data_IF_405061250478
#
_entry.id   IF_405061250478
#
_cell.length_a   1.000
_cell.length_b   1.000
_cell.length_c   1.000
_cell.angle_alpha   90.00
_cell.angle_beta   90.00
_cell.angle_gamma   90.00
#
_symmetry.space_group_name_H-M   'P 1'
#
loop_
_entity.id
_entity.type
_entity.pdbx_description
1 polymer ?
#
# COMPACT_ATOMS: atom_id res chain seq x y z
N UNK A 1 37.22 -36.39 -85.30
CA UNK A 1 37.20 -36.22 -83.42
C UNK A 1 35.79 -36.64 -83.01
N UNK A 2 35.54 -38.18 -82.20
CA UNK A 2 34.34 -38.56 -82.23
C UNK A 2 33.80 -38.64 -81.04
N UNK A 3 32.57 -37.68 -79.81
CA UNK A 3 32.39 -38.00 -78.65
C UNK A 3 31.58 -39.62 -78.75
N UNK A 4 31.76 -40.17 -77.86
CA UNK A 4 30.88 -40.92 -77.45
C UNK A 4 30.09 -40.75 -75.98
N UNK A 5 28.57 -40.67 -76.19
CA UNK A 5 27.65 -40.68 -75.55
C UNK A 5 27.28 -41.66 -74.65
N UNK A 6 27.76 -41.79 -73.22
CA UNK A 6 27.02 -42.92 -72.50
C UNK A 6 26.21 -42.70 -71.49
N UNK A 7 24.89 -43.08 -71.88
CA UNK A 7 24.07 -43.42 -71.16
C UNK A 7 22.96 -44.08 -70.08
N UNK A 8 23.33 -43.54 -68.83
CA UNK A 8 23.26 -43.99 -67.64
C UNK A 8 21.91 -44.20 -67.25
N UNK A 9 21.22 -45.56 -67.44
CA UNK A 9 19.68 -45.97 -66.64
C UNK A 9 20.03 -45.99 -65.28
N UNK A 10 19.19 -44.82 -64.73
CA UNK A 10 18.76 -44.66 -63.32
C UNK A 10 17.70 -45.47 -63.32
N UNK A 11 17.57 -46.55 -62.48
CA UNK A 11 16.46 -47.29 -61.71
C UNK A 11 15.47 -46.56 -60.54
N UNK A 12 14.47 -46.09 -60.75
CA UNK A 12 13.42 -45.44 -59.76
C UNK A 12 13.15 -46.56 -58.58
N UNK A 13 13.95 -46.79 -57.77
CA UNK A 13 13.15 -47.23 -56.52
C UNK A 13 12.23 -46.55 -55.50
N UNK A 14 10.88 -46.77 -55.32
CA UNK A 14 9.97 -46.21 -55.05
C UNK A 14 10.07 -46.48 -53.52
N UNK A 15 10.61 -46.05 -52.65
CA UNK A 15 10.55 -46.48 -51.11
C UNK A 15 8.96 -45.88 -50.64
N UNK A 16 8.25 -46.68 -50.05
CA UNK A 16 7.00 -46.35 -49.68
C UNK A 16 7.21 -46.78 -47.54
N UNK A 17 7.28 -44.91 -47.42
CA UNK A 17 7.19 -44.73 -46.04
C UNK A 17 6.13 -45.00 -45.13
N UNK A 18 5.79 -45.60 -44.27
CA UNK A 18 4.63 -45.42 -43.82
C UNK A 18 4.68 -44.03 -42.59
N UNK A 19 3.45 -43.29 -43.36
CA UNK A 19 3.13 -42.05 -42.35
C UNK A 19 2.79 -41.95 -40.80
N UNK A 20 3.63 -42.05 -39.99
CA UNK A 20 2.97 -42.55 -38.24
C UNK A 20 2.01 -41.07 -38.37
N UNK A 21 1.17 -41.04 -37.68
CA UNK A 21 -0.33 -40.06 -37.41
C UNK A 21 0.39 -39.68 -36.26
N UNK A 22 0.96 -38.57 -36.11
CA UNK A 22 1.41 -37.46 -35.07
C UNK A 22 0.26 -36.57 -34.78
N UNK A 23 -0.28 -37.16 -33.85
CA UNK A 23 -1.94 -36.12 -32.58
C UNK A 23 -0.84 -35.21 -32.14
N UNK A 24 -1.20 -33.76 -33.08
CA UNK A 24 -0.63 -32.82 -31.94
C UNK A 24 -1.79 -32.08 -31.23
N UNK A 25 -1.20 -33.03 -30.00
CA UNK A 25 -2.40 -32.51 -28.62
C UNK A 25 -1.47 -30.22 -28.35
N UNK A 26 -2.52 -29.74 -28.84
CA UNK A 26 -2.81 -28.62 -28.72
C UNK A 26 -3.30 -28.39 -27.18
N UNK A 27 -2.00 -28.34 -26.22
CA UNK A 27 -1.90 -27.61 -24.92
C UNK A 27 -2.19 -26.40 -24.90
N UNK A 28 -3.67 -26.00 -24.82
CA UNK A 28 -3.76 -24.42 -24.66
C UNK A 28 -4.09 -24.00 -23.42
N UNK A 29 -3.06 -23.46 -22.69
CA UNK A 29 -2.50 -22.73 -21.60
C UNK A 29 -3.77 -21.83 -21.55
N UNK A 30 -4.30 -21.88 -21.08
CA UNK A 30 -5.19 -20.81 -20.72
C UNK A 30 -4.57 -20.03 -19.82
N UNK A 31 -4.18 -18.85 -20.19
CA UNK A 31 -3.69 -17.82 -19.22
C UNK A 31 -4.78 -16.86 -18.67
N UNK A 32 -5.15 -17.63 -17.43
CA UNK A 32 -6.41 -16.89 -16.41
C UNK A 32 -5.35 -15.40 -16.00
N UNK A 33 -6.24 -14.45 -16.68
CA UNK A 33 -6.03 -13.26 -16.39
C UNK A 33 -6.88 -12.31 -15.45
N UNK A 34 -6.08 -12.90 -13.88
CA UNK A 34 -6.47 -12.48 -12.84
C UNK A 34 -6.99 -11.27 -12.70
N UNK A 35 -8.19 -11.11 -13.37
CA UNK A 35 -8.68 -9.61 -13.21
C UNK A 35 -8.83 -9.19 -11.65
N UNK A 36 -7.90 -8.45 -11.38
CA UNK A 36 -7.68 -7.75 -9.99
C UNK A 36 -8.91 -6.50 -10.15
N UNK A 37 -10.06 -6.85 -8.86
CA UNK A 37 -11.04 -6.02 -8.79
C UNK A 37 -10.37 -5.09 -8.57
N UNK A 38 -10.75 -3.77 -9.70
CA UNK A 38 -10.86 -2.12 -9.63
C UNK A 38 -10.98 -1.95 -8.32
N UNK A 39 -10.40 -1.34 -7.13
CA UNK A 39 -10.62 -1.48 -6.05
C UNK A 39 -11.44 0.07 -6.06
N UNK A 40 -12.51 -0.12 -5.48
CA UNK A 40 -13.79 0.95 -5.31
C UNK A 40 -13.47 2.38 -5.06
N UNK A 41 -13.35 3.14 -5.91
CA UNK A 41 -12.50 4.87 -6.24
C UNK A 41 -13.41 5.59 -4.82
N UNK A 42 -13.03 5.81 -3.55
CA UNK A 42 -13.42 6.49 -2.68
C UNK A 42 -13.48 7.97 -2.95
N UNK A 43 -12.83 8.53 -2.19
CA UNK A 43 -12.55 10.36 -2.52
C UNK A 43 -11.80 10.57 -4.16
N UNK A 44 -11.07 9.75 -4.43
CA UNK A 44 -10.58 10.20 -5.72
C UNK A 44 -10.39 9.33 -6.76
N UNK A 45 -10.47 9.22 -8.14
CA UNK A 45 -10.11 8.72 -9.23
C UNK A 45 -8.85 8.77 -9.70
N UNK A 46 -7.81 7.91 -9.64
CA UNK A 46 -6.27 7.82 -10.24
C UNK A 46 -6.18 8.00 -11.36
N UNK A 47 -5.14 9.07 -11.87
CA UNK A 47 -4.68 9.71 -12.91
C UNK A 47 -3.88 9.11 -13.17
N UNK A 48 -2.70 10.00 -13.94
CA UNK A 48 -1.13 9.49 -14.57
C UNK A 48 -0.32 8.90 -12.94
N UNK A 49 0.70 8.01 -13.33
CA UNK A 49 1.81 7.69 -12.22
C UNK A 49 2.86 8.88 -12.23
N UNK A 50 2.81 9.25 -10.82
CA UNK A 50 4.11 10.54 -10.66
C UNK A 50 5.08 9.68 -10.16
N UNK A 51 5.16 8.54 -9.33
CA UNK A 51 6.33 8.04 -8.87
C UNK A 51 5.49 6.28 -8.57
N UNK A 52 6.27 5.19 -8.84
CA UNK A 52 5.98 3.94 -8.42
C UNK A 52 7.43 3.44 -8.00
N UNK A 53 7.48 2.54 -7.02
CA UNK A 53 8.88 2.03 -6.66
C UNK A 53 8.41 0.87 -5.84
N UNK A 54 9.26 -0.50 -6.08
CA UNK A 54 8.71 -1.70 -5.42
C UNK A 54 9.18 -1.81 -3.42
N UNK A 55 10.03 -0.14 -3.16
CA UNK A 55 11.36 -0.21 -2.17
C UNK A 55 11.73 -1.66 -2.16
N UNK A 56 12.06 -2.57 -3.46
CA UNK A 56 13.11 -3.37 -2.68
C UNK A 56 14.77 -3.03 -3.12
N UNK A 57 15.24 -2.08 -2.79
CA UNK A 57 16.78 -1.39 -3.66
C UNK A 57 16.58 -0.54 -2.15
N UNK A 58 17.95 -0.63 -1.81
CA UNK A 58 18.16 0.34 -0.75
C UNK A 58 18.10 1.96 -1.10
N UNK A 59 17.52 2.72 0.22
CA UNK A 59 16.96 4.34 -0.21
C UNK A 59 18.20 5.00 -0.47
N UNK A 60 18.13 5.64 -2.09
CA UNK A 60 18.74 6.15 -2.45
C UNK A 60 18.08 7.70 -3.25
N UNK A 61 18.99 8.01 -4.15
CA UNK A 61 17.72 9.21 -5.35
C UNK A 61 17.18 8.55 -5.81
N UNK A 62 15.59 9.21 -5.85
CA UNK A 62 15.28 10.75 -5.03
C UNK A 62 15.40 10.68 -3.51
N UNK A 63 15.06 9.33 -2.76
CA UNK A 63 14.82 9.25 -1.40
C UNK A 63 15.99 10.70 -0.80
N UNK A 64 15.44 11.04 0.60
CA UNK A 64 16.71 11.62 1.93
C UNK A 64 16.02 11.11 2.98
N UNK A 65 16.90 10.17 3.33
CA UNK A 65 17.68 9.93 4.73
C UNK A 65 17.96 11.13 5.44
N UNK A 66 16.97 11.47 6.46
CA UNK A 66 17.10 12.81 7.51
C UNK A 66 17.49 12.20 8.63
N UNK A 67 16.98 11.09 8.94
CA UNK A 67 17.12 10.45 10.24
C UNK A 67 17.03 8.97 10.81
N UNK A 68 17.94 8.32 11.19
CA UNK A 68 17.38 6.72 11.48
C UNK A 68 18.56 6.56 10.30
N UNK A 69 18.32 4.94 10.79
CA UNK A 69 18.78 3.77 9.46
C UNK A 69 17.30 3.46 8.68
N UNK A 70 17.95 3.38 7.00
CA UNK A 70 17.27 2.95 6.48
C UNK A 70 18.03 2.34 5.46
N UNK A 71 17.73 1.15 4.70
CA UNK A 71 18.25 -0.03 4.69
C UNK A 71 17.46 -0.65 3.68
N UNK A 72 18.45 -1.84 2.88
CA UNK A 72 17.35 -2.86 2.70
C UNK A 72 17.46 -4.28 3.42
N UNK A 73 16.29 -4.24 3.43
CA UNK A 73 16.37 -6.08 4.42
C UNK A 73 15.68 -7.36 3.88
N UNK A 74 15.46 -8.05 3.57
CA UNK A 74 14.87 -9.11 2.64
C UNK A 74 14.31 -8.45 1.77
N UNK A 75 14.68 -7.86 0.57
CA UNK A 75 13.96 -7.15 -0.73
C UNK A 75 12.81 -6.13 -0.46
N UNK A 76 12.97 -5.83 1.11
CA UNK A 76 11.78 -4.54 1.11
C UNK A 76 12.78 -3.48 1.91
N UNK A 77 12.53 -1.88 1.86
CA UNK A 77 12.57 -0.81 2.63
C UNK A 77 12.40 -1.19 4.10
N UNK A 78 13.46 -0.98 5.11
CA UNK A 78 13.37 -0.99 6.19
C UNK A 78 14.05 0.55 6.66
N UNK A 79 13.23 0.73 7.73
CA UNK A 79 13.52 2.30 9.01
C UNK A 79 13.49 1.74 10.22
N UNK A 80 14.60 2.36 10.83
CA UNK A 80 14.74 1.74 12.19
C UNK A 80 14.91 3.17 12.77
N UNK A 81 14.87 3.59 14.21
CA UNK A 81 15.08 4.75 15.14
C UNK A 81 16.78 4.54 15.49
N UNK A 82 17.32 5.18 15.38
CA UNK A 82 18.96 5.18 15.75
C UNK A 82 18.82 6.29 17.07
N UNK A 83 19.18 5.67 18.60
CA UNK A 83 19.34 6.37 20.01
C UNK A 83 19.87 7.68 19.70
N UNK A 84 20.66 7.84 18.62
CA UNK A 84 21.96 8.98 19.03
C UNK A 84 20.90 10.40 18.17
N UNK A 85 19.68 10.05 17.57
CA UNK A 85 19.07 10.91 16.58
C UNK A 85 17.98 11.78 17.74
N UNK A 86 17.26 11.21 18.38
CA UNK A 86 16.72 10.99 19.55
C UNK A 86 15.24 11.81 18.82
N UNK A 87 15.22 10.78 18.04
CA UNK A 87 14.29 11.08 16.88
C UNK A 87 14.01 9.89 16.43
N UNK A 88 12.15 9.77 15.91
CA UNK A 88 12.47 8.55 15.35
C UNK A 88 12.89 8.73 13.82
N UNK A 89 13.27 7.67 12.95
CA UNK A 89 13.56 7.50 11.27
C UNK A 89 12.76 8.34 10.57
N UNK A 90 13.65 9.05 9.57
CA UNK A 90 12.65 9.79 8.85
C UNK A 90 13.35 9.79 7.16
N UNK A 91 12.48 9.38 6.61
CA UNK A 91 12.72 9.20 5.26
C UNK A 91 12.03 10.48 4.22
N UNK A 92 12.08 10.96 3.00
CA UNK A 92 11.53 11.68 2.39
C UNK A 92 11.95 12.07 0.74
N UNK A 93 11.12 11.69 0.12
CA UNK A 93 10.88 11.78 -1.17
C UNK A 93 10.63 13.22 -1.77
N UNK A 94 11.25 13.82 -2.05
CA UNK A 94 11.26 15.39 -2.48
C UNK A 94 10.42 15.26 -3.95
N UNK A 95 8.88 15.53 -4.01
CA UNK A 95 8.10 15.72 -4.91
C UNK A 95 7.34 17.34 -4.83
N UNK A 96 6.56 17.35 -5.85
CA UNK A 96 5.62 18.59 -6.02
C UNK A 96 4.44 18.06 -6.08
N UNK A 97 2.94 17.69 -4.91
CA UNK A 97 2.09 16.88 -5.18
C UNK A 97 1.12 18.40 -5.21
N UNK A 98 0.21 18.15 -5.87
CA UNK A 98 -1.10 18.79 -5.67
C UNK A 98 -2.25 17.78 -5.52
N UNK A 99 -3.24 17.33 -6.26
CA UNK A 99 -4.17 16.55 -6.07
C UNK A 99 -3.41 15.32 -6.25
N UNK A 100 -3.44 13.79 -5.63
CA UNK A 100 -2.72 12.73 -5.50
C UNK A 100 -3.00 11.58 -4.99
N UNK A 101 -3.08 10.51 -5.15
CA UNK A 101 -2.96 9.36 -4.48
C UNK A 101 -1.65 8.75 -4.08
N UNK A 102 -1.27 8.20 -2.47
CA UNK A 102 -0.21 7.15 -2.10
C UNK A 102 -0.74 6.56 -1.71
N UNK A 103 -0.37 4.71 -2.39
CA UNK A 103 -0.80 3.52 -1.58
C UNK A 103 1.24 3.06 -1.40
N UNK A 104 1.20 2.45 -0.38
CA UNK A 104 2.18 1.42 -0.03
C UNK A 104 1.28 0.21 0.85
N UNK A 105 1.99 -0.58 0.93
CA UNK A 105 2.31 -1.67 2.16
C UNK A 105 3.21 -1.32 3.61
N UNK A 106 3.12 -1.72 4.20
CA UNK A 106 3.98 -1.89 5.74
C UNK A 106 3.48 -3.03 6.31
N UNK A 107 5.09 -3.18 7.54
CA UNK A 107 4.80 -4.68 8.21
C UNK A 107 6.00 -3.71 9.79
N UNK A 108 4.75 -3.51 10.75
CA UNK A 108 5.70 -3.74 11.68
C UNK A 108 6.61 -4.88 12.25
N UNK A 109 7.93 -4.25 12.62
CA UNK A 109 8.89 -5.31 12.83
C UNK A 109 9.81 -4.95 14.49
N UNK A 110 8.30 -4.45 15.40
CA UNK A 110 8.89 -3.96 16.41
C UNK A 110 8.65 -2.42 16.90
N UNK A 111 8.20 -1.41 15.67
CA UNK A 111 7.97 -0.54 15.42
C UNK A 111 6.93 0.26 16.52
N UNK A 112 7.33 0.84 17.23
CA UNK A 112 6.08 1.71 18.04
C UNK A 112 5.03 2.26 17.60
N UNK A 113 5.46 2.66 16.44
CA UNK A 113 4.91 3.77 15.45
C UNK A 113 5.55 4.26 14.10
N UNK A 114 4.33 4.08 13.71
CA UNK A 114 4.93 4.54 11.99
C UNK A 114 4.20 5.76 11.45
N UNK A 115 4.52 6.87 10.44
CA UNK A 115 3.35 7.23 9.89
C UNK A 115 3.47 7.97 8.36
N UNK A 116 2.78 8.09 7.85
CA UNK A 116 2.93 8.98 6.28
C UNK A 116 2.72 10.31 6.56
N UNK A 117 3.47 11.24 6.24
CA UNK A 117 3.56 12.44 6.81
C UNK A 117 3.87 13.24 5.06
N UNK A 118 3.02 14.14 5.12
CA UNK A 118 3.15 14.89 3.87
C UNK A 118 3.10 16.62 4.69
N UNK A 119 3.90 17.25 3.89
CA UNK A 119 4.41 18.55 4.14
C UNK A 119 3.78 19.91 3.17
N UNK A 120 3.56 21.09 3.55
CA UNK A 120 3.56 22.34 2.75
C UNK A 120 5.13 22.99 2.43
N UNK A 121 5.07 23.54 2.06
CA UNK A 121 6.31 23.80 1.19
C UNK A 121 7.57 24.31 2.55
N UNK A 122 7.17 24.73 3.55
CA UNK A 122 7.78 24.61 5.24
C UNK A 122 7.40 23.56 6.02
N UNK A 123 6.38 23.59 6.49
CA UNK A 123 5.96 22.96 8.02
C UNK A 123 4.93 21.59 7.77
N UNK A 124 4.23 20.83 8.35
CA UNK A 124 3.75 19.99 8.33
C UNK A 124 2.37 20.15 7.90
N UNK A 125 1.69 19.17 6.69
CA UNK A 125 0.46 19.41 6.79
C UNK A 125 -0.64 18.27 6.89
N UNK A 126 -0.42 17.21 7.04
CA UNK A 126 -0.95 16.10 7.25
C UNK A 126 -0.30 14.65 7.53
N UNK A 127 -1.47 13.94 8.12
CA UNK A 127 -0.47 12.29 8.21
C UNK A 127 -1.61 11.61 9.05
N UNK A 128 -1.17 9.64 7.92
CA UNK A 128 -1.77 8.98 8.84
C UNK A 128 -0.61 8.58 9.91
N UNK A 129 -0.95 8.16 11.05
CA UNK A 129 -0.31 7.64 12.22
C UNK A 129 -1.00 6.55 12.80
N UNK A 130 0.18 5.33 12.64
CA UNK A 130 0.01 4.24 13.04
C UNK A 130 0.59 3.52 13.95
N UNK A 131 -0.03 2.83 15.03
CA UNK A 131 0.68 2.22 16.17
C UNK A 131 0.20 0.89 15.70
N UNK A 132 0.75 0.04 16.67
CA UNK A 132 0.32 -2.05 16.56
C UNK A 132 -1.28 -1.48 17.67
N UNK A 133 -1.75 -0.51 17.86
CA UNK A 133 -3.15 -0.46 18.64
C UNK A 133 -3.78 0.64 18.17
N UNK A 134 -3.57 1.12 17.22
CA UNK A 134 -4.41 2.29 16.81
C UNK A 134 -3.68 3.23 15.34
N UNK A 135 -5.06 3.22 14.61
CA UNK A 135 -4.41 4.45 13.62
C UNK A 135 -5.34 6.03 13.53
N UNK A 136 -4.43 6.79 13.36
CA UNK A 136 -5.20 8.17 13.29
C UNK A 136 -4.98 9.10 11.98
N UNK A 137 -5.92 9.61 11.83
CA UNK A 137 -5.53 10.84 10.36
C UNK A 137 -5.88 11.84 10.66
N UNK A 138 -5.38 12.86 10.25
CA UNK A 138 -5.61 14.29 10.93
C UNK A 138 -4.46 14.89 9.99
N UNK A 139 -5.19 16.28 9.98
CA UNK A 139 -4.18 17.13 9.25
C UNK A 139 -3.30 17.91 11.09
N UNK A 140 -2.10 18.30 10.51
CA UNK A 140 -1.36 18.53 11.33
C UNK A 140 -1.51 20.44 11.50
N UNK A 141 -0.88 20.19 12.65
CA UNK A 141 -0.84 21.84 13.25
C UNK A 141 0.58 22.19 12.38
N UNK A 142 0.36 23.32 11.23
CA UNK A 142 0.95 23.59 10.46
C UNK A 142 2.48 24.21 10.64
N UNK A 143 2.59 25.54 11.27
CA UNK A 143 3.68 25.85 11.77
C UNK A 143 4.19 26.04 13.18
N UNK A 144 3.82 25.08 13.60
CA UNK A 144 3.83 24.69 15.47
C UNK A 144 3.74 26.03 15.88
N UNK A 145 2.82 27.32 15.83
CA UNK A 145 2.59 28.76 16.50
C UNK A 145 1.38 28.89 16.26
N UNK A 146 1.09 30.15 17.15
CA UNK A 146 -0.33 30.62 17.22
C UNK A 146 -2.01 30.14 17.76
N UNK A 147 -3.02 29.83 17.41
CA UNK A 147 -4.02 29.05 17.79
C UNK A 147 -4.80 28.07 17.28
N UNK A 148 -4.53 27.67 15.81
CA UNK A 148 -4.42 26.38 15.20
C UNK A 148 -3.71 25.27 16.00
N UNK A 149 -4.39 24.39 15.95
CA UNK A 149 -3.65 22.96 16.39
C UNK A 149 -4.32 21.64 15.44
N UNK A 150 -3.46 21.12 15.86
CA UNK A 150 -3.71 19.48 15.16
C UNK A 150 -5.46 19.02 15.07
N UNK A 151 -5.99 18.83 14.11
CA UNK A 151 -6.93 18.69 14.12
C UNK A 151 -7.12 17.07 13.60
N UNK A 152 -7.85 15.93 14.54
CA UNK A 152 -7.41 14.41 14.49
C UNK A 152 -9.22 14.30 13.46
N UNK A 153 -9.19 13.78 12.66
CA UNK A 153 -10.11 13.54 11.72
C UNK A 153 -11.27 12.10 12.11
N UNK A 154 -10.19 11.37 12.60
CA UNK A 154 -10.60 10.33 12.97
C UNK A 154 -9.06 9.18 13.86
N UNK A 155 -9.93 8.66 14.70
CA UNK A 155 -8.45 7.57 15.65
C UNK A 155 -9.69 6.41 15.74
N UNK A 156 -8.91 5.45 15.03
CA UNK A 156 -9.52 4.07 15.41
C UNK A 156 -8.53 2.95 16.35
N UNK A 157 -9.47 2.36 16.90
CA UNK A 157 -8.82 1.27 17.72
C UNK A 157 -7.94 0.07 17.00
N UNK A 158 -7.20 -0.42 16.35
CA UNK A 158 -6.42 -1.76 15.56
C UNK A 158 -5.78 -2.54 16.21
N UNK A 159 -5.66 -3.79 15.80
CA UNK A 159 -4.42 -4.69 16.25
C UNK A 159 -3.86 -4.95 15.03
N UNK A 160 -2.34 -4.31 15.20
CA UNK A 160 -1.86 -4.94 13.83
C UNK A 160 -0.59 -5.96 14.62
N UNK A 161 -0.73 -6.84 13.86
CA UNK A 161 0.04 -8.27 14.73
C UNK A 161 1.65 -7.82 13.65
N UNK A 162 2.64 -7.87 14.74
CA UNK A 162 3.66 -7.92 13.58
C UNK A 162 3.94 -9.04 12.87
N UNK A 163 5.18 -8.57 11.83
CA UNK A 163 5.08 -9.49 10.72
C UNK A 163 4.26 -9.56 9.44
N UNK A 164 2.76 -9.27 9.84
CA UNK A 164 1.84 -8.86 8.89
C UNK A 164 1.79 -7.29 8.28
N UNK A 165 1.87 -7.39 6.80
CA UNK A 165 1.92 -6.69 5.77
C UNK A 165 -0.25 -5.82 6.14
N UNK A 166 0.66 -4.73 5.87
CA UNK A 166 -1.38 -4.07 5.90
C UNK A 166 -1.04 -2.83 4.69
N UNK A 167 -1.71 -2.35 3.83
CA UNK A 167 -2.45 -1.71 2.96
C UNK A 167 -2.26 -0.01 4.07
N UNK A 168 -1.68 1.14 3.04
CA UNK A 168 -2.33 2.26 3.35
C UNK A 168 -2.04 2.72 1.92
N UNK A 169 -3.14 3.68 2.25
CA UNK A 169 -4.17 4.65 0.64
C UNK A 169 -4.30 6.42 1.58
N UNK A 170 -3.86 6.91 0.88
CA UNK A 170 -4.23 8.51 1.45
C UNK A 170 -4.38 9.37 -0.07
N UNK A 171 -5.45 10.06 -0.17
CA UNK A 171 -6.29 10.41 -1.36
C UNK A 171 -5.74 12.16 -0.81
N UNK A 172 -5.48 12.97 -1.42
CA UNK A 172 -6.11 14.82 -1.56
C UNK A 172 -6.48 15.15 -3.10
N UNK A 173 -7.57 15.78 -2.45
CA UNK A 173 -8.30 16.59 -3.81
C UNK A 173 -8.90 17.76 -3.31
N UNK A 174 -8.38 18.89 -3.76
CA UNK A 174 -8.72 20.32 -3.39
C UNK A 174 -8.31 20.40 -1.69
N UNK A 175 -9.89 20.36 -1.40
CA UNK A 175 -9.14 20.99 0.29
C UNK A 175 -9.84 19.45 0.98
N UNK A 176 -9.65 18.37 0.62
CA UNK A 176 -10.56 17.02 0.97
C UNK A 176 -9.10 16.12 1.31
N UNK A 177 -9.18 15.58 2.11
CA UNK A 177 -8.49 14.70 2.94
C UNK A 177 -9.27 13.02 2.78
N UNK A 178 -8.72 11.72 2.94
CA UNK A 178 -9.16 10.50 3.11
C UNK A 178 -7.90 9.64 3.28
N UNK A 179 -8.04 9.14 4.19
CA UNK A 179 -7.14 8.16 4.61
C UNK A 179 -7.54 6.78 5.24
N UNK A 180 -6.72 5.77 4.41
CA UNK A 180 -7.43 4.20 4.85
C UNK A 180 -5.73 3.28 5.63
N UNK A 181 -6.52 2.64 6.09
CA UNK A 181 -5.73 1.70 6.30
C UNK A 181 -6.59 0.42 6.67
N UNK A 182 -5.86 -0.43 5.53
CA UNK A 182 -6.91 -1.95 5.37
C UNK A 182 -8.65 -1.44 5.21
N UNK A 183 -9.35 -1.78 6.00
CA UNK A 183 -10.80 -1.36 5.80
C UNK A 183 -11.04 -0.43 6.82
N UNK A 184 -10.19 0.02 7.63
CA UNK A 184 -9.91 1.82 8.37
C UNK A 184 -10.08 2.60 7.63
N UNK A 185 -11.38 3.39 7.37
CA UNK A 185 -11.33 4.68 6.40
C UNK A 185 -11.66 5.68 7.09
N UNK A 186 -10.52 7.33 7.27
CA UNK A 186 -11.44 8.16 7.48
C UNK A 186 -11.37 9.21 6.46
N UNK A 187 -11.85 10.89 6.40
CA UNK A 187 -11.92 11.48 5.66
C UNK A 187 -12.22 12.99 6.60
N UNK A 188 -11.53 14.00 5.86
CA UNK A 188 -11.42 15.28 6.43
C UNK A 188 -11.51 16.43 5.38
N UNK A 189 -11.84 17.65 5.65
CA UNK A 189 -11.41 18.83 5.23
C UNK A 189 -10.59 19.77 5.80
N UNK A 190 -10.07 20.94 4.58
CA UNK A 190 -9.10 21.96 5.47
C UNK A 190 -8.63 23.18 4.26
N UNK A 191 -8.78 24.20 4.35
CA UNK A 191 -7.94 25.03 3.06
C UNK A 191 -6.82 24.83 3.28
N UNK A 192 -5.96 24.43 3.94
CA UNK A 192 -4.53 24.22 3.92
C UNK A 192 -3.99 23.38 3.18
N UNK A 193 -4.93 22.28 2.51
CA UNK A 193 -4.66 21.08 1.82
C UNK A 193 -5.03 21.84 0.14
N UNK A 194 -5.13 22.65 -0.05
CA UNK A 194 -5.60 23.64 -1.14
C UNK A 194 -3.84 24.15 -1.55
N UNK A 195 -2.78 24.12 -0.52
CA UNK A 195 -1.96 24.51 -0.65
C UNK A 195 -0.72 23.54 -1.73
N UNK A 196 0.06 23.81 -2.27
CA UNK A 196 0.86 23.34 -2.81
C UNK A 196 1.52 21.79 -1.42
N UNK A 197 1.72 20.96 -2.00
CA UNK A 197 2.52 19.76 -0.82
C UNK A 197 3.59 19.35 -1.78
N UNK A 198 4.44 19.07 -0.43
CA UNK A 198 5.89 18.73 -0.98
C UNK A 198 6.48 17.27 0.02
N UNK A 199 7.59 16.72 -0.83
CA UNK A 199 8.05 15.47 0.24
C UNK A 199 7.18 14.75 1.18
N UNK A 200 6.32 14.11 0.76
CA UNK A 200 5.86 12.87 1.14
C UNK A 200 6.81 11.96 2.14
N UNK A 201 6.41 11.43 2.65
CA UNK A 201 7.44 10.64 3.83
C UNK A 201 7.30 9.31 4.75
N UNK A 202 8.19 8.77 5.11
CA UNK A 202 7.64 7.77 6.05
C UNK A 202 8.83 8.10 7.54
N UNK A 203 7.93 8.08 8.72
CA UNK A 203 8.89 7.97 10.05
C UNK A 203 8.56 7.13 10.51
N UNK A 204 9.43 6.50 11.32
CA UNK A 204 9.10 5.11 12.35
C UNK A 204 10.10 5.53 13.27
N UNK A 205 9.20 5.01 14.64
CA UNK A 205 9.65 5.55 15.69
C UNK A 205 9.65 3.82 16.58
N UNK A 206 10.55 3.72 17.59
CA UNK A 206 11.22 2.55 18.13
C UNK A 206 12.07 1.30 17.41
N UNK A 207 11.79 0.01 16.98
CA UNK A 207 12.89 -0.88 16.51
C UNK A 207 13.06 -0.52 15.07
N UNK A 208 11.90 -1.26 14.25
CA UNK A 208 11.97 -0.91 12.68
C UNK A 208 10.67 -1.45 12.14
N UNK A 209 10.29 -0.72 11.00
CA UNK A 209 8.72 -1.12 9.93
C UNK A 209 9.69 -1.53 8.55
N UNK A 210 8.88 -1.99 7.83
CA UNK A 210 9.23 -2.50 6.67
C UNK A 210 7.90 -1.92 5.94
N UNK A 211 8.52 -1.49 4.23
CA UNK A 211 7.99 -0.44 3.78
C UNK A 211 8.14 -1.95 2.00
N UNK A 212 6.91 -1.50 1.60
CA UNK A 212 6.96 -2.02 0.11
C UNK A 212 6.05 -1.52 -1.08
N UNK A 213 5.86 -1.51 -2.25
CA UNK A 213 4.94 -1.59 -2.99
C UNK A 213 4.25 0.32 -3.24
N UNK A 214 5.33 1.24 -3.09
CA UNK A 214 5.24 2.92 -2.82
C UNK A 214 4.19 3.08 -4.30
N UNK A 215 3.53 3.63 -4.35
CA UNK A 215 3.24 4.24 -5.82
C UNK A 215 2.39 5.68 -5.61
N UNK A 216 2.36 6.63 -6.55
CA UNK A 216 1.86 8.01 -5.90
C UNK A 216 1.48 8.18 -7.77
N UNK A 217 0.07 8.48 -7.62
CA UNK A 217 -0.70 8.91 -8.29
C UNK A 217 -1.03 10.34 -8.29
N UNK A 218 -1.44 10.76 -9.87
CA UNK A 218 -2.71 12.50 -10.15
C UNK A 218 -3.26 11.78 -9.48
N UNK A 219 -4.21 12.44 -9.24
CA UNK A 219 -6.16 12.11 -8.88
C UNK A 219 -7.05 13.28 -9.59
N UNK A 220 -8.17 13.07 -9.32
CA UNK A 220 -9.09 14.15 -9.69
C UNK A 220 -10.43 13.55 -8.59
N UNK A 221 -11.03 14.66 -8.39
CA UNK A 221 -12.51 14.19 -7.34
C UNK A 221 -13.33 13.09 -8.26
N UNK A 222 -13.55 12.17 -7.16
CA UNK A 222 -14.77 10.77 -7.79
C UNK A 222 -16.16 11.61 -8.05
N UNK A 223 -16.44 11.72 -9.03
CA UNK A 223 -17.94 11.94 -9.51
C UNK A 223 -18.64 11.79 -7.95
N UNK A 224 -18.40 10.73 -7.69
CA UNK A 224 -19.82 9.85 -6.51
C UNK A 224 -19.24 10.30 -5.40
N UNK A 225 -18.69 11.24 -4.96
CA UNK A 225 -17.61 11.37 -3.66
C UNK A 225 -19.00 11.81 -2.49
N UNK A 226 -20.00 12.34 -2.60
CA UNK A 226 -20.72 13.11 -1.82
C UNK A 226 -21.60 11.56 -1.78
N UNK A 227 -21.78 10.68 -2.39
CA UNK A 227 -22.68 9.69 -1.88
C UNK A 227 -21.67 8.56 -1.14
N UNK A 228 -20.20 8.32 -1.97
CA UNK A 228 -19.40 7.58 -0.95
C UNK A 228 -19.33 8.26 0.64
N UNK A 229 -19.00 9.68 0.62
CA UNK A 229 -18.97 10.36 1.89
C UNK A 229 -20.28 9.92 2.91
N UNK A 230 -21.09 9.96 2.56
CA UNK A 230 -22.49 9.59 2.75
C UNK A 230 -22.60 8.09 3.93
N UNK A 231 -21.80 7.74 3.08
CA UNK A 231 -21.31 6.57 3.44
C UNK A 231 -20.43 6.01 5.03
N UNK A 232 -19.45 7.02 5.20
CA UNK A 232 -18.23 7.08 5.59
C UNK A 232 -18.70 8.24 7.03
N UNK A 233 -17.86 7.60 8.50
CA UNK A 233 -18.05 8.71 9.59
C UNK A 233 -18.19 9.71 9.10
N UNK A 234 -18.54 10.95 10.01
CA UNK A 234 -17.76 12.34 9.76
C UNK A 234 -17.05 12.39 10.67
N UNK A 235 -16.04 13.61 10.16
CA UNK A 235 -14.85 13.95 10.90
C UNK A 235 -14.96 14.57 12.37
N UNK A 236 -13.71 14.02 13.25
CA UNK A 236 -14.17 14.12 14.41
C UNK A 236 -14.69 13.14 15.22
N UNK A 237 -15.67 12.18 15.21
CA UNK A 237 -16.86 11.67 15.40
C UNK A 237 -16.13 10.14 15.89
N UNK A 238 -16.10 9.96 17.54
CA UNK A 238 -15.96 8.93 17.92
C UNK A 238 -16.31 7.50 17.46
N UNK A 239 -15.38 6.78 16.50
CA UNK A 239 -15.52 5.33 15.68
C UNK A 239 -15.52 4.56 16.76
N UNK A 240 -16.76 3.82 16.67
CA UNK A 240 -16.86 2.43 17.10
C UNK A 240 -16.08 1.64 16.84
N UNK A 241 -15.14 0.25 17.63
CA UNK A 241 -14.47 -0.30 16.98
C UNK A 241 -15.22 -1.31 15.69
N UNK A 242 -14.70 -1.55 14.79
CA UNK A 242 -15.77 -2.49 13.62
C UNK A 242 -15.78 -3.87 13.91
N UNK A 243 -16.44 -5.05 13.68
CA UNK A 243 -16.78 -5.79 14.36
C UNK A 243 -15.26 -6.77 13.70
N UNK A 244 -14.42 -7.09 14.82
CA UNK A 244 -13.44 -7.92 14.56
C UNK A 244 -13.58 -9.32 13.74
N UNK A 245 -13.34 -9.51 12.28
CA UNK A 245 -13.90 -10.58 11.64
C UNK A 245 -12.67 -11.79 12.64
N UNK A 246 -13.11 -12.55 13.71
CA UNK A 246 -12.56 -13.62 14.00
C UNK A 246 -12.73 -13.98 15.72
N UNK A 247 -13.71 -14.07 16.04
CA UNK A 247 -14.22 -14.42 17.33
C UNK A 247 -14.98 -15.11 17.07
N UNK A 248 -14.56 -16.82 16.70
CA UNK A 248 -15.08 -18.35 16.89
C UNK A 248 -15.55 -17.99 18.44
N UNK A 249 -16.56 -18.40 18.29
CA UNK A 249 -17.60 -18.30 19.47
C UNK A 249 -16.97 -19.97 20.81
N UNK A 250 -16.02 -19.95 20.88
CA UNK A 250 -15.78 -21.24 21.35
C UNK A 250 -17.55 -21.24 22.41
N UNK A 251 -17.96 -22.30 22.08
CA UNK A 251 -18.74 -23.12 23.07
C UNK A 251 -18.10 -23.89 24.70
N UNK A 252 -18.38 -22.50 25.63
CA UNK A 252 -18.17 -23.12 27.17
C UNK A 252 -18.86 -24.56 27.53
N UNK A 253 -18.11 -25.49 27.11
CA UNK A 253 -18.84 -26.68 27.83
C UNK A 253 -19.04 -26.30 29.03
N UNK A 254 -20.42 -26.31 29.85
CA UNK A 254 -20.83 -26.11 31.13
C UNK A 254 -20.46 -27.38 32.15
N UNK A 255 -19.83 -27.32 32.72
CA UNK A 255 -19.27 -28.44 33.97
C UNK A 255 -20.44 -28.17 34.78
N UNK A 256 -21.43 -29.45 34.97
CA UNK A 256 -22.51 -29.70 35.80
C UNK A 256 -21.77 -29.92 37.30
N UNK A 257 -22.51 -28.78 38.26
CA UNK A 257 -22.11 -29.04 39.38
C UNK A 257 -22.71 -30.67 40.26
N UNK A 258 -21.77 -31.02 40.58
CA UNK A 258 -22.28 -32.59 41.15
C UNK A 258 -22.87 -31.83 43.00
N UNK A 259 -24.02 -32.11 43.36
CA UNK A 259 -24.13 -31.65 44.88
C UNK A 259 -23.41 -33.33 45.04
N UNK A 260 -22.89 -33.00 46.47
CA UNK A 260 -22.66 -34.06 47.65
C UNK A 260 -23.38 -33.53 48.71
N UNK A 261 -23.94 -35.01 48.82
CA UNK A 261 -25.01 -35.17 50.38
C UNK A 261 -24.38 -35.57 50.87
N UNK A 262 -23.76 -35.47 52.52
CA UNK A 262 -23.90 -36.35 53.66
C UNK A 262 -22.66 -34.80 54.46
#
# INVERSE_FOLDING_TARGET
MRLHSVATSISHQRFWVPMKKSLFFCLFTGLTLSASAAEKALLAIPGAAIYENKLDSAPGSPWKAAKGKWELVEGVMRGSELPEDKHGAVTRLPNKLQDFIIEFEFKLEGARSISLSINAVKDHMARIAITSKSVTVQRDDNDHEGPDKSVIFARFPADFTPGTWHKVRLEMVGDLMLGQVDDLVAWGSSDLFKTPKTAPGFTVGGQSADFRNLSIREASLNPAWESVKATLPEPGSKVAPGPTKGAAKSKGKGKGKKKATE
#
